data_IF_414126808310
#
_entry.id   IF_414126808310
#
_cell.length_a   1.000
_cell.length_b   1.000
_cell.length_c   1.000
_cell.angle_alpha   90.00
_cell.angle_beta   90.00
_cell.angle_gamma   90.00
#
_symmetry.space_group_name_H-M   'P 1'
#
loop_
_entity.id
_entity.type
_entity.pdbx_description
1 polymer ?
#
# COMPACT_ATOMS: atom_id res chain seq x y z
N UNK A 1 -25.81 -10.71 21.52
CA UNK A 1 -24.40 -10.41 21.57
C UNK A 1 -24.12 -9.47 22.34
N UNK A 2 -22.41 -9.47 22.92
CA UNK A 2 -21.60 -8.85 23.56
C UNK A 2 -21.09 -7.56 22.40
N UNK A 3 -21.16 -6.35 22.96
CA UNK A 3 -20.82 -4.69 21.94
C UNK A 3 -19.39 -5.20 21.29
N UNK A 4 -18.42 -6.17 22.14
CA UNK A 4 -17.17 -6.14 21.96
C UNK A 4 -16.39 -7.42 22.08
N UNK A 5 -15.72 -8.29 21.59
CA UNK A 5 -14.98 -8.89 21.94
C UNK A 5 -13.48 -9.02 22.13
N UNK A 6 -13.26 -9.56 23.06
CA UNK A 6 -11.37 -9.50 23.68
C UNK A 6 -11.17 -10.74 22.94
N UNK A 7 -9.79 -10.94 21.74
CA UNK A 7 -9.53 -12.56 21.95
C UNK A 7 -8.36 -12.93 22.91
N UNK A 8 -8.13 -14.22 23.09
CA UNK A 8 -6.96 -14.80 23.56
C UNK A 8 -5.23 -13.54 22.89
N UNK A 9 -5.20 -13.35 22.04
CA UNK A 9 -4.44 -12.71 21.67
C UNK A 9 -4.21 -10.91 22.42
N UNK A 10 -5.52 -10.68 22.85
CA UNK A 10 -5.75 -9.13 23.00
C UNK A 10 -6.07 -8.49 21.94
N UNK A 11 -6.44 -8.33 21.17
CA UNK A 11 -7.18 -7.82 20.25
C UNK A 11 -8.57 -7.77 20.74
N UNK A 12 -9.18 -6.10 20.78
CA UNK A 12 -10.38 -5.65 20.49
C UNK A 12 -10.87 -5.73 19.30
N UNK A 13 -12.02 -6.27 19.35
CA UNK A 13 -12.95 -6.63 18.19
C UNK A 13 -14.64 -6.09 18.71
N UNK A 14 -14.92 -5.29 17.37
CA UNK A 14 -16.21 -4.18 17.76
C UNK A 14 -17.31 -5.11 16.93
N UNK A 15 -18.94 -5.04 17.69
CA UNK A 15 -19.72 -5.78 16.53
C UNK A 15 -19.91 -4.80 15.60
N UNK A 16 -19.98 -5.31 14.66
CA UNK A 16 -20.99 -4.72 13.09
C UNK A 16 -22.23 -5.45 12.84
N UNK A 17 -23.19 -4.49 12.90
CA UNK A 17 -24.37 -5.21 12.54
C UNK A 17 -24.94 -5.18 11.27
N UNK A 18 -25.81 -6.31 10.57
CA UNK A 18 -26.01 -6.06 9.31
C UNK A 18 -26.51 -5.11 8.40
N UNK A 19 -26.25 -5.06 7.12
CA UNK A 19 -26.58 -3.61 6.27
C UNK A 19 -26.64 -3.18 4.76
N UNK A 20 -26.62 -2.60 4.51
CA UNK A 20 -26.62 -2.53 3.01
C UNK A 20 -26.04 -0.93 2.92
N UNK A 21 -24.63 -1.07 1.62
CA UNK A 21 -24.19 0.67 1.85
C UNK A 21 -23.77 0.41 0.20
N UNK A 22 -23.86 1.72 -0.34
CA UNK A 22 -23.09 1.86 -1.24
C UNK A 22 -21.39 1.81 -1.47
N UNK A 23 -21.28 0.60 -1.98
CA UNK A 23 -19.72 -0.20 -2.15
C UNK A 23 -18.56 0.70 -3.55
N UNK A 24 -17.40 1.00 -3.70
CA UNK A 24 -16.99 2.02 -4.76
C UNK A 24 -17.11 3.58 -4.54
N UNK A 25 -16.44 4.10 -5.08
CA UNK A 25 -16.25 5.45 -5.63
C UNK A 25 -17.15 6.06 -6.34
N UNK A 26 -17.96 7.25 -7.10
CA UNK A 26 -18.59 8.23 -8.16
C UNK A 26 -17.31 8.12 -8.94
N UNK A 27 -17.24 8.35 -10.69
CA UNK A 27 -16.20 8.48 -11.45
C UNK A 27 -16.05 10.16 -11.23
N UNK A 28 -16.78 11.24 -10.27
CA UNK A 28 -16.17 12.50 -9.96
C UNK A 28 -15.46 12.33 -8.44
N UNK A 29 -15.24 11.01 -7.88
CA UNK A 29 -14.32 11.60 -6.79
C UNK A 29 -12.55 11.54 -7.17
N UNK A 30 -11.76 12.39 -6.59
CA UNK A 30 -10.43 12.39 -7.14
C UNK A 30 -9.75 11.17 -6.60
N UNK A 31 -9.18 10.45 -7.91
CA UNK A 31 -8.49 9.07 -7.67
C UNK A 31 -9.14 7.52 -7.88
N UNK A 32 -10.88 8.15 -8.40
CA UNK A 32 -11.31 7.15 -8.91
C UNK A 32 -10.77 6.15 -9.78
N UNK A 33 -10.60 4.46 -9.76
CA UNK A 33 -9.75 3.91 -10.84
C UNK A 33 -11.59 3.08 -11.21
N UNK A 34 -11.15 2.66 -12.51
CA UNK A 34 -12.93 1.52 -13.20
C UNK A 34 -13.15 0.37 -12.47
N UNK A 35 -12.20 0.06 -11.18
CA UNK A 35 -12.66 -1.19 -10.84
C UNK A 35 -13.23 -0.90 -9.24
N UNK A 36 -13.37 0.33 -9.25
CA UNK A 36 -14.21 0.72 -8.12
C UNK A 36 -15.32 1.29 -8.02
N UNK A 37 -16.20 1.07 -9.31
CA UNK A 37 -17.47 1.17 -9.47
C UNK A 37 -18.53 0.85 -8.44
N UNK A 38 -19.64 2.10 -8.44
CA UNK A 38 -20.35 2.40 -7.58
C UNK A 38 -21.50 1.09 -7.55
N UNK A 39 -21.61 0.71 -6.15
CA UNK A 39 -22.90 -0.46 -6.24
C UNK A 39 -23.63 -0.85 -4.62
N UNK A 40 -24.60 -1.33 -4.82
CA UNK A 40 -25.53 -1.38 -3.65
C UNK A 40 -24.65 -3.20 -2.98
N UNK A 41 -24.20 -3.14 -2.03
CA UNK A 41 -23.90 -4.37 -1.79
C UNK A 41 -24.39 -4.37 0.03
N UNK A 42 -25.03 -5.91 0.20
CA UNK A 42 -25.53 -6.22 1.49
C UNK A 42 -25.14 -7.33 1.89
N UNK A 43 -24.29 -6.65 3.29
CA UNK A 43 -24.29 -7.26 4.29
C UNK A 43 -25.58 -8.73 5.64
N UNK A 44 -25.37 -10.04 5.08
CA UNK A 44 -26.32 -10.28 5.44
C UNK A 44 -26.49 -10.30 7.08
N UNK A 45 -25.18 -10.70 7.55
CA UNK A 45 -24.79 -11.66 9.08
C UNK A 45 -23.77 -10.54 9.33
N UNK A 46 -24.21 -10.63 11.00
CA UNK A 46 -23.28 -9.73 11.98
C UNK A 46 -21.94 -10.80 11.59
N UNK A 47 -20.85 -9.21 12.30
CA UNK A 47 -19.51 -9.66 12.41
C UNK A 47 -18.50 -9.09 13.78
N UNK A 48 -17.47 -9.75 14.38
CA UNK A 48 -16.74 -8.55 14.86
C UNK A 48 -15.90 -8.32 14.32
N UNK A 49 -15.07 -6.80 14.42
CA UNK A 49 -13.85 -6.23 13.17
C UNK A 49 -13.44 -5.86 14.41
N UNK A 50 -11.87 -6.44 14.22
CA UNK A 50 -10.98 -5.76 15.17
C UNK A 50 -10.84 -4.15 14.87
N UNK A 51 -11.06 -3.11 16.39
CA UNK A 51 -10.90 -2.09 16.69
C UNK A 51 -9.55 -1.58 15.69
N UNK A 52 -8.49 -1.89 15.70
CA UNK A 52 -7.17 -1.55 15.02
C UNK A 52 -7.02 -2.38 14.15
N UNK A 53 -5.54 -2.66 13.72
CA UNK A 53 -4.91 -3.18 13.32
C UNK A 53 -4.20 -4.00 13.91
N UNK A 54 -4.27 -5.62 13.41
CA UNK A 54 -3.24 -6.75 14.74
C UNK A 54 -2.07 -5.91 14.85
N UNK A 55 -1.74 -5.68 16.26
CA UNK A 55 -0.04 -5.42 16.40
C UNK A 55 0.62 -6.42 16.65
N UNK A 56 1.84 -5.95 16.35
CA UNK A 56 2.62 -6.90 16.83
C UNK A 56 2.93 -7.89 18.06
N UNK A 57 2.42 -7.54 19.07
CA UNK A 57 2.75 -8.11 20.61
C UNK A 57 1.17 -8.92 20.57
N UNK A 58 -0.14 -8.54 19.58
CA UNK A 58 -1.10 -9.48 19.25
C UNK A 58 -0.65 -10.47 18.53
N UNK A 59 0.00 -10.58 17.30
CA UNK A 59 0.56 -11.55 16.64
C UNK A 59 1.50 -12.39 17.56
N UNK A 60 3.03 -12.02 18.40
CA UNK A 60 3.58 -12.63 18.59
C UNK A 60 3.11 -13.40 19.91
N UNK A 61 2.14 -12.97 20.83
CA UNK A 61 1.53 -13.51 21.17
C UNK A 61 0.50 -15.13 20.71
N UNK A 62 -0.23 -14.81 19.76
CA UNK A 62 -1.08 -16.10 19.15
C UNK A 62 0.08 -17.18 18.57
N UNK A 63 1.33 -16.45 17.64
CA UNK A 63 2.30 -17.11 16.67
C UNK A 63 3.06 -17.27 17.24
N UNK A 64 4.27 -17.10 18.25
CA UNK A 64 5.47 -16.75 18.92
C UNK A 64 6.48 -16.09 18.02
N UNK A 65 6.01 -15.58 17.17
CA UNK A 65 6.77 -14.80 15.97
C UNK A 65 6.23 -13.62 16.05
N UNK A 66 7.18 -12.60 15.24
CA UNK A 66 6.72 -11.18 14.88
C UNK A 66 7.64 -11.21 13.81
N UNK A 67 7.12 -11.05 12.38
CA UNK A 67 7.35 -11.18 11.10
C UNK A 67 8.06 -9.11 10.41
N UNK A 68 7.80 -8.45 11.41
CA UNK A 68 7.56 -6.74 11.04
C UNK A 68 8.74 -6.35 10.50
N UNK A 69 8.81 -5.48 9.42
CA UNK A 69 10.55 -5.06 9.66
C UNK A 69 10.75 -3.59 10.08
N UNK A 70 10.21 -3.06 11.17
CA UNK A 70 9.81 -2.44 11.45
C UNK A 70 9.87 -2.77 13.13
N UNK A 71 10.69 -3.58 14.06
CA UNK A 71 10.48 -4.08 15.32
C UNK A 71 10.79 -2.24 16.63
N UNK A 72 11.64 -1.90 16.13
CA UNK A 72 11.77 -0.38 16.43
C UNK A 72 10.47 0.25 17.00
N UNK A 73 9.19 0.38 15.69
CA UNK A 73 8.08 1.17 16.21
C UNK A 73 7.16 0.72 17.16
N UNK A 74 7.93 -0.47 18.05
CA UNK A 74 7.25 -0.63 19.30
C UNK A 74 5.94 -2.06 19.30
N UNK A 75 6.01 -2.70 20.66
CA UNK A 75 4.83 -3.86 20.62
C UNK A 75 3.42 -3.54 20.17
N UNK A 76 3.00 -2.24 20.34
CA UNK A 76 1.38 -1.84 19.83
C UNK A 76 1.11 -1.27 18.56
N UNK A 77 2.17 -1.20 17.93
CA UNK A 77 2.46 -0.75 16.51
C UNK A 77 1.62 -1.88 15.66
N UNK A 78 1.08 -2.02 14.61
CA UNK A 78 0.28 -3.33 13.62
C UNK A 78 1.85 -3.95 13.44
N UNK A 79 1.72 -5.09 13.29
CA UNK A 79 2.15 -5.85 12.20
C UNK A 79 2.52 -5.48 11.08
N UNK A 80 3.56 -5.46 10.58
CA UNK A 80 3.80 -5.32 9.24
C UNK A 80 4.71 -6.63 8.22
N UNK A 81 4.38 -6.12 6.96
CA UNK A 81 5.22 -7.44 6.09
C UNK A 81 5.05 -8.83 6.84
N UNK A 82 3.92 -8.64 6.65
CA UNK A 82 2.83 -9.91 6.92
C UNK A 82 2.53 -10.54 5.50
N UNK A 83 2.36 -11.48 5.03
CA UNK A 83 1.69 -12.51 3.90
C UNK A 83 0.64 -12.77 4.00
N UNK A 84 -0.37 -12.65 3.04
CA UNK A 84 -1.65 -13.25 3.25
C UNK A 84 -2.04 -14.66 3.37
N UNK A 85 -0.74 -15.79 3.53
CA UNK A 85 -0.78 -17.20 4.03
C UNK A 85 -0.39 -17.27 5.34
N UNK A 86 0.33 -16.01 5.56
CA UNK A 86 0.66 -15.80 7.46
C UNK A 86 -0.52 -15.19 8.40
N UNK A 87 -1.00 -14.58 7.68
CA UNK A 87 -1.80 -13.88 7.88
C UNK A 87 -3.23 -14.50 8.03
N UNK A 88 -3.28 -15.35 7.10
CA UNK A 88 -4.32 -16.55 7.24
C UNK A 88 -4.14 -17.51 8.05
N UNK A 89 -2.62 -18.41 8.74
CA UNK A 89 -2.48 -18.92 9.33
C UNK A 89 -2.56 -18.57 11.14
N UNK A 90 -2.48 -17.10 11.18
CA UNK A 90 -2.62 -16.19 12.38
C UNK A 90 -3.90 -16.48 12.84
N UNK A 91 -4.89 -16.36 11.52
CA UNK A 91 -6.46 -16.44 12.01
C UNK A 91 -6.80 -17.97 12.66
N UNK A 92 -6.31 -18.66 11.58
CA UNK A 92 -6.42 -20.51 11.81
C UNK A 92 -6.20 -20.56 13.32
N UNK A 93 -4.84 -19.65 13.92
CA UNK A 93 -4.52 -19.87 14.86
C UNK A 93 -5.03 -19.24 16.36
N UNK A 94 -5.41 -18.28 16.04
CA UNK A 94 -6.65 -17.20 16.91
C UNK A 94 -7.86 -18.35 17.21
N UNK A 95 -8.58 -18.49 16.16
CA UNK A 95 -9.87 -19.70 15.87
C UNK A 95 -9.31 -20.94 17.03
N UNK A 96 -8.43 -21.33 17.15
CA UNK A 96 -7.79 -22.28 18.14
C UNK A 96 -7.68 -22.13 19.51
N UNK A 97 -7.27 -21.04 19.99
CA UNK A 97 -7.01 -20.63 21.18
C UNK A 97 -8.34 -19.80 21.89
N UNK A 98 -8.81 -19.38 20.70
CA UNK A 98 -10.36 -18.68 21.36
C UNK A 98 -11.49 -19.65 21.95
N UNK A 99 -11.53 -20.72 20.72
CA UNK A 99 -12.46 -21.78 20.75
C UNK A 99 -12.00 -22.20 22.48
N UNK A 100 -10.59 -22.99 22.70
CA UNK A 100 -10.34 -23.60 23.95
C UNK A 100 -10.24 -23.14 24.95
N UNK A 101 -10.44 -20.89 24.61
CA UNK A 101 -10.67 -20.39 26.17
C UNK A 101 -12.62 -20.40 26.24
N UNK A 102 -12.82 -20.94 25.02
CA UNK A 102 -14.85 -20.35 25.22
C UNK A 102 -14.55 -18.73 24.60
N UNK A 103 -13.82 -18.02 24.21
CA UNK A 103 -13.80 -16.79 23.76
C UNK A 103 -15.10 -16.63 22.63
N UNK A 104 -14.66 -17.77 21.46
CA UNK A 104 -15.10 -17.33 20.06
C UNK A 104 -16.99 -18.26 20.19
N UNK A 105 -17.73 -17.62 20.08
CA UNK A 105 -18.99 -18.83 19.53
C UNK A 105 -18.79 -19.65 19.41
N UNK A 106 -19.56 -20.71 18.93
CA UNK A 106 -20.18 -21.77 18.47
C UNK A 106 -19.99 -21.71 16.63
N UNK A 107 -19.83 -22.36 16.25
CA UNK A 107 -19.53 -22.76 14.70
C UNK A 107 -18.91 -20.59 13.89
N UNK A 108 -18.27 -20.05 14.83
CA UNK A 108 -17.79 -18.94 14.49
C UNK A 108 -15.88 -19.04 14.46
N UNK A 109 -15.68 -18.49 13.73
CA UNK A 109 -14.05 -18.44 13.19
C UNK A 109 -13.57 -16.22 13.07
N UNK A 110 -12.07 -16.62 12.96
CA UNK A 110 -11.42 -15.63 13.07
C UNK A 110 -10.78 -15.86 11.49
N UNK A 111 -11.26 -14.71 10.42
CA UNK A 111 -10.38 -14.66 9.11
C UNK A 111 -9.76 -13.32 8.48
N UNK A 112 -9.73 -13.18 7.93
CA UNK A 112 -9.53 -11.94 7.12
C UNK A 112 -11.00 -11.58 6.54
N UNK A 113 -10.99 -9.74 6.64
CA UNK A 113 -12.48 -9.10 6.24
C UNK A 113 -11.96 -9.65 4.64
N UNK A 114 -13.50 -9.73 4.13
CA UNK A 114 -13.82 -9.02 2.97
C UNK A 114 -13.35 -8.01 2.55
N UNK A 115 -13.27 -7.22 1.21
CA UNK A 115 -12.95 -6.32 0.37
C UNK A 115 -14.36 -5.53 0.95
N UNK A 116 -15.82 -6.06 0.73
CA UNK A 116 -17.21 -5.11 1.39
C UNK A 116 -17.05 -5.18 2.75
N UNK A 117 -17.06 -5.95 3.75
CA UNK A 117 -16.90 -5.86 5.02
C UNK A 117 -16.11 -5.03 5.90
N UNK A 118 -14.69 -4.86 4.94
CA UNK A 118 -14.05 -3.75 5.28
C UNK A 118 -14.08 -2.41 4.84
N UNK A 119 -14.77 -2.36 3.73
CA UNK A 119 -15.60 -1.19 3.45
C UNK A 119 -16.09 -0.27 4.08
N UNK A 120 -17.17 -1.48 4.38
CA UNK A 120 -18.23 -0.70 5.38
C UNK A 120 -18.55 -0.50 6.49
N UNK A 121 -17.76 -1.53 6.88
CA UNK A 121 -16.40 -1.20 8.03
C UNK A 121 -15.79 0.30 8.63
N UNK A 122 -15.45 0.35 7.09
CA UNK A 122 -14.21 1.99 7.10
C UNK A 122 -15.50 3.35 6.85
N UNK A 123 -16.24 3.15 6.16
CA UNK A 123 -16.90 4.06 5.86
C UNK A 123 -18.26 4.15 7.24
N UNK A 124 -18.35 3.23 7.81
CA UNK A 124 -19.32 3.03 9.15
C UNK A 124 -20.41 4.30 8.79
N UNK A 125 -21.18 4.62 7.53
CA UNK A 125 -22.26 5.54 7.00
C UNK A 125 -21.89 6.89 6.98
N UNK A 126 -20.68 6.89 5.94
CA UNK A 126 -20.08 7.69 5.38
C UNK A 126 -20.11 7.32 4.14
N UNK A 127 -19.95 8.11 3.09
CA UNK A 127 -19.85 7.89 1.42
C UNK A 127 -18.63 8.49 0.81
N UNK A 128 -18.38 9.70 1.65
CA UNK A 128 -17.39 10.42 1.18
C UNK A 128 -16.38 9.34 1.05
N UNK A 129 -14.99 9.85 0.23
CA UNK A 129 -13.87 8.89 -0.01
C UNK A 129 -12.90 8.61 1.01
N UNK A 130 -13.25 9.58 2.66
CA UNK A 130 -12.48 8.82 3.57
C UNK A 130 -13.32 8.97 4.82
N UNK A 131 -13.35 8.92 5.81
CA UNK A 131 -14.31 9.09 6.95
C UNK A 131 -13.64 9.93 7.55
N UNK A 132 -14.89 10.62 8.55
CA UNK A 132 -14.95 11.99 9.01
C UNK A 132 -16.04 12.76 8.45
N UNK A 133 -16.04 14.46 8.76
CA UNK A 133 -16.66 15.27 8.40
C UNK A 133 -16.02 15.50 6.87
N UNK A 134 -16.76 15.87 6.03
CA UNK A 134 -16.64 15.94 4.74
C UNK A 134 -15.81 17.35 4.61
N UNK A 135 -16.02 18.04 5.36
CA UNK A 135 -15.87 19.52 5.32
C UNK A 135 -14.35 20.05 6.21
N UNK A 136 -14.15 19.11 6.97
CA UNK A 136 -13.33 19.42 8.33
C UNK A 136 -11.87 18.71 9.14
N UNK A 137 -12.15 17.22 8.72
CA UNK A 137 -11.12 16.99 8.87
C UNK A 137 -10.08 16.45 8.05
N UNK A 138 -8.69 16.85 8.25
CA UNK A 138 -7.69 16.91 7.41
C UNK A 138 -7.10 15.20 7.56
N UNK A 139 -6.58 14.91 6.93
CA UNK A 139 -5.94 13.05 6.49
C UNK A 139 -4.93 13.17 7.73
N UNK A 140 -4.25 14.45 7.88
CA UNK A 140 -3.31 13.87 9.08
C UNK A 140 -3.94 13.49 10.61
N UNK A 141 -5.17 13.98 10.74
CA UNK A 141 -5.79 13.91 11.56
C UNK A 141 -6.49 12.33 12.01
N UNK A 142 -6.75 11.61 10.76
CA UNK A 142 -7.37 10.35 10.32
C UNK A 142 -6.40 9.28 10.09
N UNK A 143 -5.22 9.36 9.56
CA UNK A 143 -4.53 8.65 9.09
C UNK A 143 -2.66 8.66 9.69
N UNK A 144 -2.01 7.18 9.43
CA UNK A 144 -0.44 7.72 9.51
C UNK A 144 -0.24 7.04 7.64
N UNK A 145 0.26 8.29 7.14
CA UNK A 145 0.27 8.16 5.44
C UNK A 145 1.68 8.44 5.57
N UNK A 146 2.33 8.12 3.85
CA UNK A 146 3.73 8.60 3.75
C UNK A 146 4.26 10.46 4.04
N UNK A 147 3.15 10.98 3.82
CA UNK A 147 3.48 12.72 4.54
C UNK A 147 4.67 12.44 5.84
N UNK A 148 3.19 12.17 6.75
CA UNK A 148 3.43 12.20 8.03
C UNK A 148 4.04 10.86 9.07
N UNK A 149 4.05 9.94 8.32
CA UNK A 149 4.34 8.62 9.20
C UNK A 149 5.91 8.41 9.21
N UNK A 150 6.79 9.00 8.39
CA UNK A 150 8.59 9.49 8.85
C UNK A 150 8.50 7.36 8.24
N UNK A 151 8.00 7.02 7.15
CA UNK A 151 8.45 5.90 6.58
C UNK A 151 8.67 4.52 7.52
N UNK A 152 7.52 4.86 8.50
CA UNK A 152 7.43 3.57 9.94
C UNK A 152 5.75 3.29 9.94
N UNK A 153 5.41 2.23 10.58
CA UNK A 153 4.10 2.46 11.20
C UNK A 153 4.40 2.73 12.76
N UNK A 154 3.07 3.38 13.06
CA UNK A 154 3.15 3.93 14.55
C UNK A 154 1.73 2.80 15.20
N UNK A 155 2.06 3.18 16.63
CA UNK A 155 0.87 2.83 17.89
C UNK A 155 -0.10 2.88 16.62
N UNK A 156 -0.84 2.04 16.99
CA UNK A 156 -2.55 1.97 16.94
C UNK A 156 -3.35 2.88 17.67
N UNK A 157 -4.60 3.00 16.99
CA UNK A 157 -5.34 3.96 18.05
C UNK A 157 -4.78 5.48 18.32
N UNK A 158 -3.76 5.79 17.73
CA UNK A 158 -3.57 7.66 17.84
C UNK A 158 -3.89 8.49 16.96
N UNK A 159 -4.25 8.05 15.79
CA UNK A 159 -5.90 9.08 15.02
C UNK A 159 -6.87 8.71 15.60
N UNK A 160 -8.15 9.79 14.67
CA UNK A 160 -9.25 10.08 14.89
C UNK A 160 -9.82 8.67 14.36
N UNK A 161 -10.67 8.10 14.83
CA UNK A 161 -11.27 6.24 15.12
C UNK A 161 -12.87 7.40 14.21
N UNK A 162 -12.96 6.24 12.84
CA UNK A 162 -14.44 6.56 12.43
C UNK A 162 -16.24 6.33 13.11
N UNK A 163 -16.84 6.87 12.96
CA UNK A 163 -18.22 6.82 13.60
C UNK A 163 -18.67 5.76 14.23
N UNK A 164 -17.67 4.00 14.12
CA UNK A 164 -18.25 3.27 14.66
C UNK A 164 -17.29 2.17 15.50
N UNK A 165 -16.11 3.56 16.06
CA UNK A 165 -14.70 3.62 16.77
C UNK A 165 -13.82 2.29 16.33
N UNK A 166 -13.73 2.16 14.50
CA UNK A 166 -12.43 2.01 14.48
C UNK A 166 -11.66 2.90 13.75
N UNK A 167 -10.27 2.90 14.49
CA UNK A 167 -8.96 3.30 14.16
C UNK A 167 -8.43 2.51 12.68
N UNK A 168 -7.34 3.26 12.63
CA UNK A 168 -6.88 3.35 11.39
C UNK A 168 -7.19 2.47 10.18
N UNK A 169 -8.02 2.84 9.62
CA UNK A 169 -8.91 2.13 8.71
C UNK A 169 -8.52 2.72 7.26
N UNK A 170 -8.15 3.96 7.32
CA UNK A 170 -7.40 4.77 6.80
C UNK A 170 -5.66 4.83 6.73
N UNK A 171 -4.12 4.44 6.24
CA UNK A 171 -3.24 4.47 6.21
C UNK A 171 -2.65 3.61 7.73
N UNK A 172 -1.39 3.74 8.02
CA UNK A 172 -0.74 2.75 8.67
C UNK A 172 -0.24 2.05 8.37
N UNK A 173 -1.10 0.69 7.87
CA UNK A 173 -0.51 -0.51 7.55
C UNK A 173 -1.90 -0.97 6.05
N UNK A 174 -1.83 -1.16 4.83
CA UNK A 174 -2.64 -1.50 4.48
C UNK A 174 -3.40 -2.87 5.09
N UNK A 175 -4.16 -3.58 4.58
CA UNK A 175 -5.13 -4.54 5.27
C UNK A 175 -5.18 -5.50 4.21
N UNK A 176 -4.60 -6.60 4.41
CA UNK A 176 -5.49 -8.38 3.54
C UNK A 176 -6.53 -8.28 3.92
N UNK A 177 -6.97 -8.50 2.44
CA UNK A 177 -8.65 -9.20 2.27
C UNK A 177 -8.69 -10.68 1.60
N UNK A 178 -9.73 -11.36 2.17
CA UNK A 178 -10.10 -12.56 1.44
C UNK A 178 -9.92 -12.51 -0.21
N UNK A 179 -10.23 -11.47 -0.75
CA UNK A 179 -10.96 -11.27 -1.94
C UNK A 179 -9.90 -11.00 -2.29
N UNK A 180 -9.43 -11.76 -4.35
CA UNK A 180 -8.73 -11.84 -5.55
C UNK A 180 -8.76 -10.42 -5.89
N UNK A 181 -8.15 -9.77 -6.04
CA UNK A 181 -7.43 -8.50 -6.88
C UNK A 181 -7.78 -8.61 -7.91
N UNK A 182 -6.85 -9.06 -8.43
CA UNK A 182 -6.63 -10.08 -10.11
C UNK A 182 -6.50 -11.01 -10.10
N UNK A 183 -7.37 -12.32 -10.79
CA UNK A 183 -6.83 -13.31 -11.22
C UNK A 183 -5.72 -13.54 -12.19
N UNK A 184 -5.87 -13.26 -13.09
CA UNK A 184 -5.26 -13.41 -14.07
C UNK A 184 -3.49 -13.12 -13.95
N UNK A 185 -3.09 -12.19 -13.11
CA UNK A 185 -2.44 -11.83 -12.27
C UNK A 185 -2.78 -11.76 -10.79
N UNK A 186 -2.18 -13.42 -10.45
CA UNK A 186 -2.71 -13.81 -8.91
C UNK A 186 -1.91 -12.85 -7.94
N UNK A 187 -3.17 -11.92 -7.46
CA UNK A 187 -2.38 -10.94 -6.00
C UNK A 187 -4.22 -11.11 -5.65
N UNK A 188 -4.16 -11.09 -4.11
CA UNK A 188 -4.68 -10.83 -3.27
C UNK A 188 -5.24 -9.37 -3.20
N UNK A 189 -6.59 -8.82 -2.78
CA UNK A 189 -6.84 -7.62 -2.44
C UNK A 189 -6.26 -7.08 -1.03
N UNK A 190 -6.11 -5.57 -0.79
CA UNK A 190 -5.87 -4.96 0.27
C UNK A 190 -6.48 -3.52 0.30
N UNK A 191 -6.33 -3.02 1.03
CA UNK A 191 -7.16 -2.05 1.49
C UNK A 191 -6.68 -1.06 2.37
N UNK A 192 -7.21 0.31 2.09
CA UNK A 192 -6.56 1.42 3.39
C UNK A 192 -5.49 2.03 3.46
N UNK A 193 -4.63 1.61 2.61
CA UNK A 193 -2.98 2.48 2.23
C UNK A 193 -2.23 2.61 3.78
N UNK A 194 -0.61 2.98 3.73
CA UNK A 194 -0.18 2.29 4.63
C UNK A 194 0.27 3.94 4.98
N UNK A 195 1.60 3.42 5.53
CA UNK A 195 2.99 4.75 6.36
C UNK A 195 3.69 5.04 5.12
N UNK A 196 3.30 4.09 4.02
CA UNK A 196 4.55 3.92 2.93
C UNK A 196 3.76 4.90 1.71
N UNK A 197 2.23 4.64 1.37
CA UNK A 197 1.62 5.61 0.71
C UNK A 197 1.21 6.41 0.83
N UNK A 198 0.89 7.16 -0.93
CA UNK A 198 0.29 8.92 -0.97
C UNK A 198 -0.69 8.60 0.06
N UNK A 199 -1.66 10.01 -0.09
CA UNK A 199 -2.84 10.27 0.32
C UNK A 199 -3.80 10.01 -0.86
N UNK A 200 -3.52 9.48 -2.07
CA UNK A 200 -4.68 9.00 -2.97
C UNK A 200 -5.10 7.66 -2.47
N UNK A 201 -4.12 6.81 -1.55
CA UNK A 201 -4.37 5.33 -1.29
C UNK A 201 -5.28 5.73 -0.56
N UNK A 202 -4.85 6.51 0.46
CA UNK A 202 -5.71 6.29 1.93
C UNK A 202 -7.28 6.95 1.28
N UNK A 203 -8.37 6.02 0.56
CA UNK A 203 -9.75 6.51 0.45
C UNK A 203 -10.39 4.55 0.62
N UNK A 204 -11.69 5.15 1.33
CA UNK A 204 -12.25 4.15 1.70
C UNK A 204 -12.74 3.07 0.67
N UNK A 205 -12.50 3.38 -0.89
CA UNK A 205 -12.93 2.56 -2.31
C UNK A 205 -11.68 2.20 -2.81
N UNK A 206 -10.54 2.17 -2.21
CA UNK A 206 -9.20 2.38 -3.22
C UNK A 206 -9.06 1.06 -3.06
N UNK A 207 -8.56 0.31 -4.03
CA UNK A 207 -8.42 -1.23 -4.23
C UNK A 207 -6.98 -1.35 -4.80
N UNK A 208 -6.31 -2.40 -4.21
CA UNK A 208 -4.75 -2.50 -4.62
C UNK A 208 -4.97 -3.90 -4.32
N UNK A 209 -3.95 -4.78 -5.13
CA UNK A 209 -3.51 -6.20 -5.00
C UNK A 209 -1.44 -6.39 -5.07
N UNK A 210 -1.97 -7.41 -4.12
CA UNK A 210 -0.48 -8.00 -4.35
C UNK A 210 -0.15 -9.45 -4.21
N UNK A 211 1.04 -9.94 -4.42
CA UNK A 211 0.80 -11.18 -4.45
C UNK A 211 1.14 -11.95 -3.06
N UNK A 212 0.28 -13.04 -3.09
CA UNK A 212 -0.18 -13.72 -1.60
C UNK A 212 1.06 -14.18 -0.87
N UNK A 213 2.38 -14.72 -1.28
CA UNK A 213 3.36 -14.95 -0.28
C UNK A 213 4.58 -13.60 -0.76
N UNK A 214 3.99 -12.76 -0.97
CA UNK A 214 4.99 -11.83 -0.81
C UNK A 214 4.66 -10.95 0.59
N UNK A 215 5.59 -10.59 1.09
CA UNK A 215 5.28 -10.10 2.49
C UNK A 215 5.26 -8.77 2.59
N UNK A 216 5.23 -7.64 1.29
CA UNK A 216 4.53 -6.76 1.52
C UNK A 216 5.35 -5.79 2.64
N UNK A 217 6.05 -5.29 2.02
CA UNK A 217 7.06 -4.20 3.59
C UNK A 217 6.16 -3.75 4.38
N UNK A 218 4.71 -3.25 3.82
CA UNK A 218 4.10 -2.36 4.96
C UNK A 218 2.35 -2.81 4.77
N UNK A 219 1.87 -4.37 4.47
CA UNK A 219 1.03 -4.71 4.73
C UNK A 219 1.15 -5.49 5.86
N UNK A 220 -0.37 -5.05 6.61
CA UNK A 220 -0.39 -5.94 8.04
C UNK A 220 -1.71 -6.48 7.47
N UNK A 221 -2.76 -6.73 8.73
CA UNK A 221 -3.47 -7.11 8.76
C UNK A 221 -4.72 -6.68 9.91
N UNK A 222 -6.04 -6.93 9.65
CA UNK A 222 -7.08 -6.62 10.58
C UNK A 222 -8.09 -7.75 10.80
N UNK A 223 -8.47 -8.44 11.64
CA UNK A 223 -9.10 -9.57 11.82
C UNK A 223 -10.86 -9.46 11.84
N UNK A 224 -11.51 -10.05 11.46
CA UNK A 224 -12.66 -10.50 11.86
C UNK A 224 -13.01 -11.63 12.45
N UNK A 225 -13.72 -12.01 13.12
CA UNK A 225 -14.67 -13.04 13.77
C UNK A 225 -16.44 -12.94 13.23
N UNK A 226 -16.42 -14.38 12.48
CA UNK A 226 -18.17 -14.20 11.76
C UNK A 226 -18.34 -15.68 12.01
N UNK A 227 -19.36 -16.06 11.57
CA UNK A 227 -20.01 -17.37 11.33
C UNK A 227 -19.34 -18.36 10.08
N UNK A 228 -18.77 -19.34 10.47
CA UNK A 228 -18.45 -19.98 9.15
C UNK A 228 -19.29 -20.26 8.66
N UNK A 229 -19.17 -20.22 7.05
CA UNK A 229 -19.85 -20.03 5.74
C UNK A 229 -19.31 -19.70 4.70
N UNK A 230 -20.23 -19.46 3.59
CA UNK A 230 -20.09 -18.99 2.14
C UNK A 230 -19.82 -16.79 2.71
N UNK A 231 -18.96 -16.42 2.19
CA UNK A 231 -19.17 -15.06 2.25
C UNK A 231 -18.96 -13.87 0.44
N UNK A 232 -19.94 -13.35 0.45
CA UNK A 232 -19.75 -12.23 -0.47
C UNK A 232 -18.49 -11.88 -0.57
N UNK A 233 -17.41 -12.42 -1.91
CA UNK A 233 -16.56 -12.00 -2.76
C UNK A 233 -16.80 -10.91 -3.37
N UNK A 234 -16.13 -9.53 -3.35
CA UNK A 234 -15.82 -8.47 -4.31
C UNK A 234 -15.37 -9.32 -5.54
N UNK A 235 -15.96 -8.77 -6.92
CA UNK A 235 -15.45 -9.00 -8.20
C UNK A 235 -14.24 -9.01 -8.48
N UNK A 236 -12.89 -9.34 -9.00
CA UNK A 236 -11.16 -8.81 -9.60
C UNK A 236 -11.76 -7.95 -10.47
N UNK A 237 -10.81 -7.43 -10.74
CA UNK A 237 -10.87 -6.31 -11.71
C UNK A 237 -10.55 -6.76 -12.92
N UNK A 238 -10.16 -8.16 -12.89
CA UNK A 238 -10.52 -8.63 -14.67
C UNK A 238 -12.17 -8.94 -15.02
N UNK A 239 -13.00 -8.88 -14.06
CA UNK A 239 -14.45 -8.86 -14.17
C UNK A 239 -15.11 -7.50 -14.90
N UNK A 240 -14.27 -6.21 -14.60
CA UNK A 240 -14.51 -5.24 -14.82
C UNK A 240 -14.27 -4.65 -16.29
N UNK A 241 -15.34 -4.33 -17.39
CA UNK A 241 -14.50 -3.71 -18.48
C UNK A 241 -13.65 -2.71 -18.31
N UNK A 242 -12.43 -3.09 -18.72
CA UNK A 242 -11.68 -1.98 -19.01
C UNK A 242 -12.02 -1.08 -19.78
N UNK A 243 -12.04 0.32 -19.09
CA UNK A 243 -12.56 1.28 -19.85
C UNK A 243 -11.41 1.52 -20.77
N UNK A 244 -11.53 2.33 -22.04
CA UNK A 244 -10.86 3.14 -22.96
C UNK A 244 -9.63 3.79 -22.02
N UNK A 245 -8.61 3.55 -21.93
CA UNK A 245 -7.66 3.88 -20.92
C UNK A 245 -7.48 5.24 -21.63
N UNK A 246 -7.38 6.31 -20.54
CA UNK A 246 -7.10 7.67 -20.97
C UNK A 246 -5.50 7.46 -21.16
N UNK A 247 -5.51 8.16 -22.38
CA UNK A 247 -3.71 8.32 -22.70
C UNK A 247 -2.83 9.01 -21.48
N UNK A 248 -1.74 7.69 -21.02
CA UNK A 248 -0.74 8.18 -19.76
C UNK A 248 0.03 9.02 -20.49
N UNK A 249 1.20 10.04 -19.71
CA UNK A 249 2.57 10.63 -19.95
C UNK A 249 3.35 10.01 -21.05
N UNK A 250 3.42 8.77 -20.78
CA UNK A 250 4.38 7.74 -21.38
C UNK A 250 3.47 7.97 -23.30
N UNK A 251 1.97 7.28 -23.01
CA UNK A 251 1.87 7.64 -24.59
C UNK A 251 1.72 8.88 -25.05
N UNK A 252 1.58 9.54 -24.40
CA UNK A 252 1.74 11.16 -24.97
C UNK A 252 3.14 11.47 -25.96
N UNK A 253 4.18 10.70 -24.77
CA UNK A 253 5.66 11.14 -25.05
C UNK A 253 5.84 10.01 -26.42
N UNK A 254 5.38 8.47 -26.55
CA UNK A 254 5.34 7.89 -27.05
C UNK A 254 4.52 7.69 -28.76
N UNK A 255 3.74 8.93 -28.88
CA UNK A 255 3.12 9.24 -30.11
C UNK A 255 4.03 10.77 -30.74
N UNK A 256 4.57 11.23 -29.14
CA UNK A 256 5.20 12.67 -29.71
C UNK A 256 3.98 14.01 -29.99
N UNK A 257 3.07 13.98 -28.73
CA UNK A 257 2.02 14.49 -28.60
C UNK A 257 2.41 15.52 -27.14
N UNK A 258 3.04 16.27 -27.16
CA UNK A 258 3.48 16.80 -25.91
C UNK A 258 2.71 18.02 -25.38
N UNK A 259 1.28 18.35 -26.38
CA UNK A 259 0.41 19.00 -25.72
C UNK A 259 -0.85 18.05 -25.52
N UNK A 260 -0.77 17.30 -25.60
CA UNK A 260 -1.06 16.02 -24.91
C UNK A 260 -0.65 15.64 -23.43
N UNK A 261 0.66 15.53 -23.47
CA UNK A 261 1.28 15.80 -22.21
C UNK A 261 1.18 16.59 -21.19
N UNK A 262 1.12 17.83 -21.74
CA UNK A 262 0.70 19.07 -20.88
C UNK A 262 -0.93 19.29 -20.57
N UNK A 263 -1.80 18.37 -21.15
CA UNK A 263 -2.95 18.53 -20.92
C UNK A 263 -3.28 17.38 -19.57
N UNK A 264 -2.67 16.22 -19.95
CA UNK A 264 -3.10 15.03 -18.89
C UNK A 264 -2.46 15.81 -17.72
N UNK A 265 -1.29 16.22 -17.40
CA UNK A 265 -0.65 17.12 -16.18
C UNK A 265 -1.76 17.83 -15.80
N UNK A 266 -1.85 18.84 -16.26
CA UNK A 266 -3.41 20.02 -16.20
C UNK A 266 -4.30 19.59 -15.48
N UNK A 267 -4.77 18.59 -16.12
CA UNK A 267 -5.93 17.83 -15.22
C UNK A 267 -5.46 16.76 -14.29
N UNK A 268 -4.60 16.18 -14.32
CA UNK A 268 -4.14 15.45 -13.04
C UNK A 268 -2.31 15.64 -12.83
N UNK A 269 -2.07 16.48 -12.00
CA UNK A 269 -0.74 16.83 -11.17
C UNK A 269 -0.68 15.84 -10.62
N UNK A 270 -0.81 14.70 -10.12
CA UNK A 270 0.13 13.66 -9.48
C UNK A 270 0.49 12.80 -10.28
N UNK A 271 0.10 12.79 -11.73
CA UNK A 271 1.12 12.21 -12.65
C UNK A 271 2.24 12.72 -12.74
N UNK A 272 3.14 13.00 -12.11
CA UNK A 272 4.02 13.38 -11.97
C UNK A 272 4.72 12.66 -11.21
N UNK A 273 4.19 12.11 -10.16
CA UNK A 273 5.07 11.02 -9.04
C UNK A 273 4.56 9.94 -9.42
N UNK A 274 3.91 9.34 -10.46
CA UNK A 274 3.36 8.06 -9.89
C UNK A 274 2.48 7.89 -8.99
N UNK A 275 1.16 7.06 -9.27
CA UNK A 275 0.37 6.48 -8.36
C UNK A 275 0.75 5.57 -7.62
N UNK A 276 0.06 5.11 -6.29
CA UNK A 276 0.55 4.19 -5.42
C UNK A 276 0.58 3.01 -6.09
N UNK A 277 1.40 2.00 -6.31
CA UNK A 277 1.39 0.82 -6.74
C UNK A 277 2.29 0.90 -8.29
N UNK A 278 2.43 1.94 -8.68
CA UNK A 278 2.97 2.11 -10.10
C UNK A 278 4.39 2.64 -9.55
N UNK A 279 5.83 1.94 -9.82
CA UNK A 279 6.74 2.90 -9.54
C UNK A 279 6.50 4.71 -10.01
N UNK A 280 7.62 5.19 -9.02
CA UNK A 280 7.73 7.15 -9.29
C UNK A 280 7.99 6.96 -10.84
N UNK A 281 7.21 8.03 -11.27
CA UNK A 281 7.23 8.35 -12.80
C UNK A 281 8.56 8.34 -13.37
N UNK A 282 9.48 9.09 -12.58
CA UNK A 282 11.11 8.91 -13.01
C UNK A 282 11.88 7.54 -12.55
N UNK A 283 11.15 6.35 -11.70
CA UNK A 283 11.66 5.49 -11.64
C UNK A 283 11.05 4.88 -13.05
N UNK A 284 10.14 4.98 -13.26
CA UNK A 284 9.37 4.15 -14.35
C UNK A 284 10.08 4.95 -15.60
N UNK A 285 10.60 6.07 -15.46
CA UNK A 285 11.16 6.06 -16.89
C UNK A 285 13.33 5.38 -16.78
N UNK A 286 13.46 5.42 -15.41
CA UNK A 286 14.90 4.59 -15.68
C UNK A 286 14.30 3.15 -15.60
N UNK A 287 14.03 2.45 -15.40
CA UNK A 287 13.45 1.28 -16.04
C UNK A 287 12.92 0.86 -17.66
N UNK A 288 12.78 1.64 -18.05
CA UNK A 288 12.59 2.03 -19.45
C UNK A 288 13.44 2.55 -20.03
N UNK A 289 14.18 3.28 -19.78
CA UNK A 289 15.19 4.50 -20.01
C UNK A 289 14.98 5.32 -20.90
N UNK A 290 13.56 5.92 -20.68
CA UNK A 290 12.74 7.10 -21.33
C UNK A 290 13.51 8.59 -20.67
N UNK A 291 14.59 8.46 -21.14
CA UNK A 291 15.55 9.91 -20.46
C UNK A 291 15.05 11.24 -21.08
N UNK A 292 14.39 11.17 -21.85
CA UNK A 292 13.40 12.36 -22.50
C UNK A 292 11.96 12.76 -21.82
N UNK A 293 11.57 12.08 -21.64
CA UNK A 293 10.53 11.86 -20.33
C UNK A 293 10.99 12.06 -19.04
N UNK A 294 11.75 11.73 -18.71
CA UNK A 294 12.73 11.81 -17.72
C UNK A 294 13.46 12.98 -17.28
N UNK A 295 13.27 14.01 -18.21
CA UNK A 295 13.96 15.36 -18.09
C UNK A 295 12.58 15.89 -18.18
N UNK A 296 11.79 16.39 -18.87
CA UNK A 296 10.39 16.63 -18.92
C UNK A 296 10.05 16.60 -17.60
N UNK A 297 9.47 15.28 -17.22
CA UNK A 297 9.05 15.28 -14.96
C UNK A 297 9.70 16.10 -14.49
N UNK A 298 11.40 16.24 -14.74
CA UNK A 298 12.12 16.99 -13.50
C UNK A 298 11.25 18.61 -14.40
N UNK A 299 11.56 19.06 -15.12
CA UNK A 299 11.07 20.58 -15.69
C UNK A 299 9.98 20.52 -15.38
N UNK A 300 9.05 19.91 -14.89
CA UNK A 300 7.81 19.77 -14.40
C UNK A 300 7.36 19.75 -12.56
N UNK A 301 8.57 19.94 -11.74
CA UNK A 301 8.27 19.50 -10.95
C UNK A 301 8.78 18.29 -9.96
N UNK A 302 8.37 17.04 -10.40
CA UNK A 302 9.07 15.39 -10.24
C UNK A 302 10.18 15.70 -9.09
N UNK A 303 10.10 15.21 -8.15
CA UNK A 303 10.88 15.19 -6.69
C UNK A 303 12.05 14.59 -6.91
N UNK A 304 13.38 14.83 -7.25
CA UNK A 304 14.68 14.38 -7.88
C UNK A 304 14.82 13.11 -6.35
N UNK A 305 14.34 13.61 -5.31
CA UNK A 305 14.73 12.36 -4.13
C UNK A 305 13.46 11.72 -3.91
N UNK A 306 12.68 11.62 -4.70
CA UNK A 306 11.62 10.93 -4.65
C UNK A 306 12.26 9.20 -4.61
N UNK A 307 12.04 8.69 -3.34
CA UNK A 307 12.41 7.32 -3.21
C UNK A 307 10.85 6.42 -3.74
N UNK A 308 11.64 5.18 -4.60
CA UNK A 308 10.47 3.84 -5.01
C UNK A 308 10.02 3.16 -3.58
N UNK A 309 9.01 2.16 -3.85
CA UNK A 309 8.36 1.84 -2.88
C UNK A 309 8.99 0.76 -2.86
N UNK A 310 9.34 -0.14 -3.27
CA UNK A 310 9.81 -1.49 -2.46
C UNK A 310 11.39 -1.85 -1.89
N UNK A 311 12.28 -0.83 -2.47
CA UNK A 311 13.70 -1.01 -1.76
C UNK A 311 14.34 0.38 -1.08
N UNK A 312 13.51 1.50 -1.50
CA UNK A 312 13.55 2.98 -0.65
C UNK A 312 14.82 3.24 -1.75
N UNK A 313 14.95 3.22 -3.09
CA UNK A 313 15.98 3.81 -3.85
C UNK A 313 15.89 5.17 -4.56
N UNK A 314 16.69 5.80 -4.29
CA UNK A 314 16.28 6.88 -5.05
C UNK A 314 16.45 6.78 -6.24
N UNK A 315 16.31 8.11 -7.45
CA UNK A 315 16.52 7.68 -8.83
C UNK A 315 18.12 7.46 -9.23
N UNK A 316 18.69 8.41 -8.55
CA UNK A 316 19.94 8.40 -8.99
C UNK A 316 20.28 6.60 -8.74
N UNK A 317 20.33 5.83 -7.34
CA UNK A 317 20.73 4.88 -6.66
C UNK A 317 20.06 3.71 -8.23
N UNK A 318 18.93 4.19 -8.07
CA UNK A 318 18.08 3.03 -9.51
C UNK A 318 18.62 3.18 -10.79
N UNK A 319 19.45 4.16 -11.07
CA UNK A 319 19.94 5.04 -12.58
C UNK A 319 21.43 4.73 -12.60
N UNK A 320 22.26 4.11 -11.69
CA UNK A 320 23.14 3.23 -11.05
C UNK A 320 22.84 2.37 -11.53
N UNK A 321 22.32 1.22 -11.00
CA UNK A 321 22.12 -0.09 -10.95
C UNK A 321 21.37 -0.52 -12.45
N UNK A 322 20.48 0.08 -13.04
CA UNK A 322 20.57 0.09 -14.67
C UNK A 322 20.89 0.75 -15.21
N UNK A 323 22.77 1.36 -15.23
CA UNK A 323 23.43 1.67 -15.70
C UNK A 323 22.81 2.70 -16.94
N UNK A 324 22.24 3.50 -16.44
CA UNK A 324 21.21 4.69 -17.89
C UNK A 324 21.86 5.93 -17.60
N UNK A 325 23.36 5.68 -18.29
CA UNK A 325 24.31 6.75 -18.01
C UNK A 325 24.06 8.31 -18.21
N UNK A 326 22.83 8.20 -19.24
CA UNK A 326 22.52 10.04 -19.68
C UNK A 326 21.30 10.19 -18.25
N UNK A 327 20.85 9.16 -18.04
CA UNK A 327 20.12 9.76 -17.06
C UNK A 327 20.94 9.90 -15.63
N UNK A 328 21.77 9.43 -15.10
CA UNK A 328 22.85 9.70 -14.41
C UNK A 328 23.20 10.93 -14.31
N UNK A 329 23.42 11.51 -15.52
CA UNK A 329 24.18 12.38 -15.84
C UNK A 329 22.98 13.85 -15.28
N UNK A 330 21.84 13.84 -15.90
CA UNK A 330 20.91 14.35 -15.58
C UNK A 330 20.32 14.20 -14.36
N UNK A 331 20.91 13.52 -13.41
CA UNK A 331 20.50 13.97 -11.93
C UNK A 331 21.50 14.44 -11.50
N UNK A 332 22.57 14.43 -11.76
CA UNK A 332 24.10 14.86 -11.11
C UNK A 332 23.25 16.10 -11.66
N UNK A 333 23.64 16.75 -12.61
CA UNK A 333 23.63 18.19 -13.32
C UNK A 333 22.38 18.79 -12.45
N UNK A 334 21.89 17.96 -12.10
CA UNK A 334 20.25 18.87 -10.87
C UNK A 334 20.50 18.56 -9.65
N UNK A 335 21.76 18.21 -9.49
CA UNK A 335 22.03 18.12 -7.74
C UNK A 335 21.47 17.08 -6.98
N UNK A 336 21.21 15.83 -7.28
CA UNK A 336 20.74 14.34 -6.54
C UNK A 336 21.99 14.19 -6.02
N UNK A 337 21.30 13.67 -4.55
CA UNK A 337 22.10 13.37 -3.33
C UNK A 337 23.13 12.22 -4.17
N UNK A 338 24.39 12.72 -4.27
CA UNK A 338 25.60 10.90 -4.27
C UNK A 338 26.19 10.41 -3.09
N UNK A 339 25.79 10.78 -2.31
CA UNK A 339 25.90 9.84 -0.71
C UNK A 339 26.37 8.09 -1.16
N UNK A 340 25.20 7.79 -1.42
CA UNK A 340 25.34 6.17 -1.99
C UNK A 340 25.85 5.92 -3.49
N UNK A 341 25.95 6.84 -4.33
CA UNK A 341 26.08 6.90 -5.57
C UNK A 341 27.37 5.70 -5.92
N UNK A 342 28.51 5.92 -5.11
CA UNK A 342 29.80 5.49 -5.59
C UNK A 342 29.63 3.81 -4.68
N UNK A 343 29.09 3.84 -3.50
CA UNK A 343 28.88 2.69 -3.12
C UNK A 343 28.19 1.64 -3.87
N UNK A 344 26.83 1.92 -4.13
CA UNK A 344 25.83 1.64 -4.74
C UNK A 344 26.51 1.05 -6.28
N UNK A 345 27.08 1.68 -7.21
CA UNK A 345 28.04 1.42 -8.42
C UNK A 345 28.85 0.31 -8.46
N UNK A 346 29.78 0.34 -6.94
CA UNK A 346 30.97 -0.65 -6.49
C UNK A 346 30.37 -2.34 -6.24
N UNK A 347 28.78 -2.34 -5.70
CA UNK A 347 28.17 -3.09 -5.27
C UNK A 347 27.36 -3.67 -6.20
N UNK A 348 26.80 -3.06 -7.48
CA UNK A 348 25.60 -3.26 -8.38
C UNK A 348 24.56 -3.93 -7.68
N UNK A 349 24.35 -2.95 -6.66
CA UNK A 349 22.48 -3.50 -6.00
C UNK A 349 21.88 -2.08 -5.38
N UNK A 350 20.77 -1.93 -5.53
CA UNK A 350 20.13 -0.51 -4.69
C UNK A 350 19.85 -1.30 -3.76
N UNK A 351 20.15 -0.65 -2.43
CA UNK A 351 19.60 -0.85 -1.24
C UNK A 351 20.54 -1.26 -0.22
N UNK A 352 20.18 -1.61 0.92
CA UNK A 352 21.48 -2.17 2.65
C UNK A 352 21.40 -3.21 2.13
N UNK A 353 21.62 -4.42 1.07
CA UNK A 353 21.92 -5.89 1.02
C UNK A 353 23.10 -6.08 1.56
N UNK A 354 23.23 -7.16 2.04
CA UNK A 354 24.90 -7.94 2.30
C UNK A 354 25.86 -8.26 1.21
N UNK A 355 26.62 -7.58 1.00
CA UNK A 355 27.74 -7.59 -0.04
C UNK A 355 28.25 -9.35 -0.53
N UNK A 356 26.76 -9.32 -1.91
CA UNK A 356 27.78 -10.34 -2.36
C UNK A 356 28.69 -10.75 -3.05
N UNK A 357 29.86 -11.52 -3.15
CA UNK A 357 30.80 -11.04 -4.08
C UNK A 357 30.92 -11.93 -5.72
N UNK A 358 29.89 -12.58 -5.58
CA UNK A 358 29.38 -13.41 -6.84
C UNK A 358 28.72 -13.00 -7.47
N UNK A 359 28.50 -11.74 -7.67
CA UNK A 359 27.74 -10.96 -8.65
C UNK A 359 28.36 -10.83 -9.54
N UNK A 360 28.33 -11.14 -10.59
CA UNK A 360 29.19 -10.73 -11.82
C UNK A 360 29.12 -9.38 -11.87
N UNK A 361 30.50 -8.41 -11.58
CA UNK A 361 31.09 -7.30 -11.79
C UNK A 361 31.48 -6.67 -13.20
N UNK A 362 30.81 -7.31 -14.53
CA UNK A 362 30.51 -7.00 -15.61
C UNK A 362 30.00 -5.82 -15.72
N UNK A 363 30.31 -4.04 -16.62
CA UNK A 363 29.57 -3.08 -16.85
C UNK A 363 29.10 -2.46 -15.40
N UNK A 364 29.75 -2.38 -14.45
CA UNK A 364 29.64 -1.03 -13.69
C UNK A 364 30.96 -0.31 -13.98
N UNK A 365 32.21 -0.40 -14.21
CA UNK A 365 33.53 -0.36 -14.27
C UNK A 365 33.47 1.07 -15.08
N UNK A 366 32.39 1.14 -15.94
CA UNK A 366 32.05 2.60 -16.80
C UNK A 366 31.17 2.93 -15.99
N UNK A 367 30.49 2.69 -15.49
CA UNK A 367 29.61 3.80 -14.50
C UNK A 367 30.52 4.34 -13.18
N UNK A 368 31.85 3.93 -12.29
CA UNK A 368 32.29 4.34 -11.33
C UNK A 368 33.63 5.47 -12.31
N UNK A 369 33.37 4.73 -13.66
CA UNK A 369 34.42 6.16 -13.99
C UNK A 369 33.63 7.22 -14.28
N UNK A 370 32.24 7.24 -14.89
CA UNK A 370 31.23 8.45 -15.32
C UNK A 370 31.49 8.69 -13.55
N UNK A 371 30.86 8.46 -12.68
CA UNK A 371 30.62 8.72 -11.33
C UNK A 371 32.12 9.98 -11.04
N UNK A 372 33.25 9.08 -11.51
CA UNK A 372 34.30 10.02 -10.99
C UNK A 372 34.72 11.23 -11.66
N UNK A 373 34.04 10.99 -13.19
CA UNK A 373 34.61 12.15 -14.12
C UNK A 373 33.21 13.36 -14.02
N UNK A 374 32.36 13.03 -13.19
CA UNK A 374 31.42 13.62 -12.86
C UNK A 374 31.70 14.34 -11.48
N UNK A 375 32.85 14.13 -10.53
CA UNK A 375 33.26 14.31 -8.98
C UNK A 375 32.27 13.60 -8.19
N UNK A 376 32.00 12.66 -8.08
CA UNK A 376 31.15 12.05 -6.86
C UNK A 376 32.52 11.21 -6.45
N UNK A 377 32.25 11.10 -5.74
CA UNK A 377 33.64 10.40 -4.97
C UNK A 377 33.39 9.41 -4.36
#
# INVERSE_FOLDING_TARGET
>A
MKAELISSSGARLILVTPGSFIMGSPPSEQGHMPWEEEREVTLSHEFYLGATPVTQAQYERATGENPTVHPAAGKDAPVDSVSWDMAGAFCSKLTELDRQAGVLPEGWEYRLPTEAEWEYACRAGNQEARYGDADSIALDQIAWYLDNAEGRPHTVGQKVPNAWGFHDMLGNVCEWCQDWFWRANPCRAVRGGSYYNTAAACRAARREGWMPGNRGRYCGMRVLAAPVGPFELTPPVDDFTAPSRKPSLFDAFDAKDYALAERILAENPEALEGLDGIPPSLHACIYTDRSELFQWLLDHGAAIERREQDYGATPLTTAIVMRHKRIIQILLDRGADTSRAMDVALRGSAGDFEADPSLDREGYGEIVELLRTLGVK
#
